data_IF_173347778649
#
_entry.id   IF_173347778649
#
_cell.length_a   1.000
_cell.length_b   1.000
_cell.length_c   1.000
_cell.angle_alpha   90.00
_cell.angle_beta   90.00
_cell.angle_gamma   90.00
#
_symmetry.space_group_name_H-M   'P 1'
#
loop_
_entity.id
_entity.type
_entity.pdbx_description
1 polymer ?
#
# COMPACT_ATOMS: atom_id res chain seq x y z
N UNK A 1 14.23 -16.22 -11.98
CA UNK A 1 13.61 -15.56 -10.92
C UNK A 1 14.02 -15.27 -10.19
N UNK A 2 14.16 -13.75 -9.41
CA UNK A 2 14.63 -13.77 -8.30
C UNK A 2 13.67 -14.23 -6.61
N UNK A 3 14.18 -14.41 -6.08
CA UNK A 3 13.46 -15.28 -4.88
C UNK A 3 14.27 -13.84 -3.59
N UNK A 4 13.32 -13.72 -2.75
CA UNK A 4 13.05 -12.76 -1.52
C UNK A 4 12.86 -13.47 0.05
N UNK A 5 13.60 -13.59 1.01
CA UNK A 5 13.13 -14.09 1.83
C UNK A 5 13.15 -13.11 2.89
N UNK A 6 12.28 -12.90 4.04
CA UNK A 6 12.04 -12.09 4.75
C UNK A 6 12.39 -12.51 5.90
N UNK A 7 13.01 -12.20 7.12
CA UNK A 7 13.13 -12.61 8.28
C UNK A 7 12.81 -11.75 9.32
N UNK A 8 11.92 -11.46 10.09
CA UNK A 8 11.42 -10.39 11.27
C UNK A 8 11.61 -10.99 12.23
N UNK A 9 11.87 -10.17 13.29
CA UNK A 9 12.09 -10.70 14.53
C UNK A 9 11.32 -9.29 14.99
N UNK A 10 10.14 -10.12 16.07
CA UNK A 10 9.19 -8.94 16.69
C UNK A 10 9.78 -9.39 18.34
N UNK A 11 9.92 -7.97 18.89
CA UNK A 11 10.39 -8.19 20.51
C UNK A 11 8.81 -7.91 20.95
N UNK A 12 8.63 -9.07 21.53
CA UNK A 12 7.57 -8.92 22.23
C UNK A 12 7.38 -8.07 23.88
N UNK A 13 8.45 -7.67 24.32
CA UNK A 13 8.99 -6.95 25.41
C UNK A 13 8.35 -5.72 24.87
N UNK A 14 8.15 -5.07 24.04
CA UNK A 14 7.96 -3.54 24.09
C UNK A 14 6.52 -3.68 24.28
N UNK A 15 6.34 -2.78 25.44
CA UNK A 15 4.52 -3.51 25.99
C UNK A 15 3.88 -2.08 25.33
N UNK A 16 4.38 -0.91 24.32
CA UNK A 16 3.04 -0.30 23.91
C UNK A 16 3.09 -0.74 22.63
N UNK A 17 1.71 -1.45 22.24
CA UNK A 17 0.81 -1.19 21.22
C UNK A 17 1.27 -2.32 20.08
N UNK A 18 0.74 -3.86 20.49
CA UNK A 18 0.80 -4.96 19.44
C UNK A 18 0.89 -4.14 18.09
N UNK A 19 1.90 -4.33 17.38
CA UNK A 19 1.93 -3.88 16.46
C UNK A 19 1.93 -4.94 15.39
N UNK A 20 1.14 -6.55 16.21
CA UNK A 20 0.93 -7.60 15.22
C UNK A 20 -0.43 -8.47 16.48
N UNK A 21 -1.06 -9.28 15.26
CA UNK A 21 -1.87 -10.33 16.43
C UNK A 21 -1.69 -11.81 16.00
N UNK A 22 -1.61 -12.06 16.65
CA UNK A 22 -1.62 -13.99 16.61
C UNK A 22 -2.97 -14.68 16.04
N UNK A 23 -2.85 -15.25 14.46
CA UNK A 23 -3.99 -15.69 13.77
C UNK A 23 -4.42 -17.06 13.91
N UNK A 24 -3.92 -17.58 15.17
CA UNK A 24 -4.00 -19.31 15.50
C UNK A 24 -5.21 -20.21 14.79
N UNK A 25 -6.18 -19.53 15.46
CA UNK A 25 -7.53 -19.88 15.58
C UNK A 25 -8.40 -19.28 14.38
N UNK A 26 -7.79 -18.48 13.29
CA UNK A 26 -8.68 -17.73 12.13
C UNK A 26 -7.88 -18.13 11.05
N UNK A 27 -6.76 -18.86 10.70
CA UNK A 27 -5.94 -19.13 10.08
C UNK A 27 -7.08 -19.81 8.93
N UNK A 28 -7.07 -19.83 7.25
CA UNK A 28 -7.46 -21.32 6.91
C UNK A 28 -6.16 -22.40 6.65
N UNK A 29 -5.36 -22.03 6.85
CA UNK A 29 -4.37 -23.41 6.67
C UNK A 29 -3.58 -23.21 7.98
N UNK A 30 -4.27 -24.48 8.52
CA UNK A 30 -3.76 -25.10 10.33
C UNK A 30 -2.52 -25.20 10.45
N UNK A 31 -1.73 -25.46 9.25
CA UNK A 31 -0.29 -25.93 9.95
C UNK A 31 0.36 -24.83 9.49
N UNK A 32 0.10 -23.71 9.08
CA UNK A 32 0.60 -21.97 9.74
C UNK A 32 0.72 -21.20 10.21
N UNK A 33 1.55 -20.56 10.84
CA UNK A 33 1.91 -20.05 12.20
C UNK A 33 1.48 -18.73 11.51
N UNK A 34 0.14 -18.30 11.52
CA UNK A 34 0.23 -16.74 10.89
C UNK A 34 -0.02 -15.55 11.83
N UNK A 35 0.61 -14.37 11.47
CA UNK A 35 0.88 -13.29 12.18
C UNK A 35 0.32 -12.27 11.45
N UNK A 36 -0.44 -11.56 11.73
CA UNK A 36 -0.99 -10.23 11.46
C UNK A 36 -0.55 -8.99 11.58
N UNK A 37 -0.24 -8.37 10.94
CA UNK A 37 0.65 -7.15 11.45
C UNK A 37 -0.30 -6.00 10.76
N UNK A 38 0.20 -4.47 11.26
CA UNK A 38 -0.77 -3.59 10.78
C UNK A 38 -0.07 -2.97 9.06
N UNK A 39 -0.54 -2.80 8.46
CA UNK A 39 0.19 -2.06 6.94
C UNK A 39 1.05 -0.65 7.36
N UNK A 40 0.56 -0.47 8.68
CA UNK A 40 1.75 1.29 9.22
C UNK A 40 3.14 0.50 9.98
N UNK A 41 3.09 -0.88 10.08
CA UNK A 41 4.00 -1.84 10.86
C UNK A 41 5.73 -1.31 10.29
N UNK A 42 6.50 -0.16 10.54
CA UNK A 42 7.70 -0.14 10.78
C UNK A 42 8.70 -1.06 11.05
N UNK A 43 9.94 -1.15 9.95
CA UNK A 43 10.91 -2.54 10.35
C UNK A 43 11.75 -1.83 9.74
N UNK A 44 12.82 -2.02 10.83
CA UNK A 44 14.43 -1.81 10.52
C UNK A 44 15.12 -2.93 9.64
N UNK A 45 15.66 -2.63 8.67
CA UNK A 45 16.47 -3.83 7.93
C UNK A 45 17.77 -3.82 8.24
N UNK A 46 18.04 -4.72 8.83
CA UNK A 46 18.98 -4.77 10.08
C UNK A 46 20.11 -5.40 9.11
N UNK A 47 20.09 -6.50 8.05
CA UNK A 47 21.12 -7.46 7.47
C UNK A 47 20.37 -7.86 6.04
N UNK A 48 21.21 -7.53 4.75
CA UNK A 48 20.71 -7.73 3.62
C UNK A 48 22.00 -9.16 2.73
N UNK A 49 21.41 -10.24 2.39
CA UNK A 49 22.78 -11.21 1.74
C UNK A 49 21.75 -12.05 0.86
N UNK A 50 23.09 -12.12 -0.22
CA UNK A 50 22.36 -13.09 -1.04
C UNK A 50 23.20 -14.46 -1.02
N UNK A 51 22.02 -15.37 -0.67
CA UNK A 51 23.06 -17.13 -0.69
C UNK A 51 22.81 -17.29 -2.47
N UNK A 52 24.25 -17.48 -2.97
CA UNK A 52 24.34 -18.22 -4.22
C UNK A 52 23.86 -19.53 -4.24
N UNK A 53 23.71 -20.28 -3.46
CA UNK A 53 23.24 -21.62 -3.59
C UNK A 53 21.58 -21.91 -3.75
N UNK A 54 21.34 -21.00 -3.08
CA UNK A 54 19.68 -20.80 -3.14
C UNK A 54 18.97 -19.86 -3.94
N UNK A 55 19.93 -19.32 -4.38
CA UNK A 55 19.18 -18.30 -5.03
C UNK A 55 18.36 -17.12 -4.87
N UNK A 56 18.62 -17.06 -3.33
CA UNK A 56 17.52 -16.08 -2.04
C UNK A 56 18.09 -14.90 -1.71
N UNK A 57 17.23 -13.95 -2.11
CA UNK A 57 18.24 -12.69 -0.77
C UNK A 57 17.17 -12.57 0.11
N UNK A 58 17.82 -12.79 1.70
CA UNK A 58 17.75 -13.01 2.51
C UNK A 58 17.88 -11.41 3.28
N UNK A 59 16.58 -11.20 3.93
CA UNK A 59 15.95 -9.23 4.21
C UNK A 59 16.15 -9.94 6.06
N UNK A 60 16.78 -9.73 6.78
CA UNK A 60 16.62 -9.58 7.93
C UNK A 60 16.20 -8.16 8.49
N UNK A 61 15.13 -8.59 9.24
CA UNK A 61 14.99 -6.96 9.84
C UNK A 61 13.81 -7.09 11.40
N UNK A 62 13.86 -5.69 12.01
CA UNK A 62 13.40 -5.66 13.29
C UNK A 62 12.34 -5.00 13.27
N UNK A 63 11.21 -5.38 14.08
CA UNK A 63 10.08 -4.49 14.30
C UNK A 63 10.15 -3.60 15.03
N UNK A 64 10.05 -2.29 14.32
CA UNK A 64 9.50 -1.01 15.45
C UNK A 64 8.62 -0.91 16.21
N UNK A 65 9.17 -0.67 17.84
CA UNK A 65 8.04 -0.30 18.52
C UNK A 65 7.22 1.64 18.16
N UNK A 66 5.86 1.08 18.31
CA UNK A 66 5.30 2.41 17.65
C UNK A 66 5.59 3.69 18.60
N UNK A 67 6.20 3.69 19.95
CA UNK A 67 6.47 4.74 20.62
C UNK A 67 8.08 5.41 20.65
N UNK A 68 8.58 4.35 19.73
CA UNK A 68 9.90 4.52 19.48
C UNK A 68 10.27 5.58 17.96
N UNK A 69 9.14 5.65 16.89
CA UNK A 69 8.78 6.50 16.15
C UNK A 69 8.50 7.68 16.80
N UNK A 70 9.60 8.91 16.20
CA UNK A 70 9.33 10.40 16.05
C UNK A 70 8.12 10.10 14.67
N UNK A 71 7.20 10.76 15.63
CA UNK A 71 5.48 10.73 14.38
C UNK A 71 6.63 11.57 13.11
N UNK A 72 6.76 11.22 12.13
CA UNK A 72 6.95 11.47 10.56
C UNK A 72 5.69 12.20 10.26
N UNK A 73 5.26 13.18 9.78
CA UNK A 73 3.85 13.71 9.55
C UNK A 73 2.83 12.68 8.05
N UNK A 74 4.12 12.31 7.75
CA UNK A 74 3.68 10.98 6.71
C UNK A 74 2.72 9.58 7.80
N UNK A 75 3.57 9.09 8.54
CA UNK A 75 2.12 8.43 9.44
C UNK A 75 0.54 9.00 10.06
N UNK A 76 0.60 10.23 10.23
CA UNK A 76 -0.91 10.83 10.31
C UNK A 76 -1.38 10.82 9.09
N UNK A 77 -1.12 11.18 8.00
CA UNK A 77 -1.62 11.09 6.61
C UNK A 77 -1.99 9.77 6.40
N UNK A 78 -0.82 8.67 7.02
CA UNK A 78 -1.11 7.40 6.33
C UNK A 78 -2.66 6.84 7.34
N UNK A 79 -2.47 7.24 8.30
CA UNK A 79 -3.67 7.54 10.02
C UNK A 79 -4.94 7.63 9.06
N UNK A 80 -4.96 9.18 8.57
CA UNK A 80 -5.99 9.24 8.10
C UNK A 80 -6.67 8.92 6.96
N UNK A 81 -6.15 8.81 5.75
CA UNK A 81 -6.80 8.05 4.56
C UNK A 81 -7.12 6.90 4.83
N UNK A 82 -7.01 5.72 5.52
CA UNK A 82 -7.31 4.35 5.83
C UNK A 82 -8.98 4.80 6.76
N UNK A 83 -9.11 6.39 7.74
CA UNK A 83 -10.22 6.54 7.98
C UNK A 83 -11.32 6.96 6.81
N UNK A 84 -10.25 7.03 5.77
CA UNK A 84 -11.26 7.84 4.44
C UNK A 84 -11.72 6.70 3.43
N UNK A 85 -11.40 5.20 4.40
CA UNK A 85 -11.54 3.74 3.21
C UNK A 85 -11.02 4.11 1.80
N UNK A 86 -9.91 4.24 1.50
CA UNK A 86 -9.08 4.17 0.75
C UNK A 86 -8.24 2.80 0.92
N UNK A 87 -8.11 1.82 -0.12
CA UNK A 87 -7.59 0.57 -0.17
C UNK A 87 -5.83 1.14 0.17
N UNK A 88 -5.29 0.07 0.74
CA UNK A 88 -3.93 0.03 1.19
C UNK A 88 -2.88 0.38 0.20
N UNK A 89 -3.39 0.20 -1.47
CA UNK A 89 -2.67 0.48 -2.26
C UNK A 89 -2.38 2.03 -2.47
N UNK A 90 -4.65 2.35 -3.06
CA UNK A 90 -3.98 4.00 -2.63
C UNK A 90 -3.79 4.33 -1.83
N UNK A 91 -3.77 4.33 -0.60
CA UNK A 91 -3.35 4.97 1.04
C UNK A 91 -1.23 4.91 0.62
N UNK A 92 -0.78 3.93 0.22
CA UNK A 92 0.20 4.24 -0.10
C UNK A 92 0.88 4.92 -0.95
N UNK A 93 0.31 4.89 -2.30
CA UNK A 93 0.78 5.79 -3.29
C UNK A 93 0.18 7.64 -2.89
N UNK A 94 -0.55 7.93 -1.47
CA UNK A 94 -1.25 9.08 -1.30
C UNK A 94 0.33 9.60 -0.65
N UNK A 95 0.25 8.46 0.13
CA UNK A 95 1.67 8.78 1.56
C UNK A 95 3.24 8.94 0.92
N UNK A 96 3.06 8.29 0.02
CA UNK A 96 4.14 8.37 -0.86
C UNK A 96 4.73 10.13 -1.94
N UNK A 97 3.34 10.52 -2.08
CA UNK A 97 2.97 12.08 -2.72
C UNK A 97 3.28 13.10 -1.74
N UNK A 98 2.80 12.60 -0.31
CA UNK A 98 3.43 13.54 1.03
C UNK A 98 4.83 13.42 1.52
N UNK A 99 5.25 12.38 1.58
CA UNK A 99 6.45 11.79 2.34
C UNK A 99 7.41 11.63 1.39
N UNK A 100 7.68 12.00 0.41
CA UNK A 100 8.70 11.96 -0.57
C UNK A 100 8.29 12.99 -1.75
N UNK A 101 9.42 13.88 -1.75
CA UNK A 101 9.50 14.94 -2.53
C UNK A 101 9.46 14.38 -4.51
N UNK A 102 9.32 13.38 -4.22
CA UNK A 102 9.54 12.51 -5.70
C UNK A 102 8.43 12.09 -6.93
N UNK A 103 7.83 13.24 -7.10
CA UNK A 103 6.32 12.39 -7.62
C UNK A 103 6.59 11.67 -8.88
N UNK A 104 7.82 11.81 -9.41
CA UNK A 104 7.80 10.94 -10.04
C UNK A 104 7.76 9.43 -10.22
N UNK A 105 8.04 9.24 -9.24
CA UNK A 105 8.21 8.10 -8.58
C UNK A 105 6.60 7.55 -8.22
N UNK A 106 5.68 8.27 -7.41
CA UNK A 106 4.42 8.38 -7.32
C UNK A 106 3.53 8.25 -8.35
N UNK A 107 4.20 8.35 -9.37
CA UNK A 107 3.22 8.11 -10.56
C UNK A 107 3.72 7.19 -11.08
N UNK A 108 5.18 6.38 -11.44
CA UNK A 108 5.68 5.42 -11.45
C UNK A 108 4.98 3.82 -10.71
N UNK A 109 5.03 4.57 -9.63
CA UNK A 109 4.01 3.35 -8.24
C UNK A 109 2.48 3.46 -8.99
N UNK A 110 1.69 4.33 -9.39
CA UNK A 110 0.61 3.97 -9.91
C UNK A 110 0.67 3.89 -11.46
N UNK A 111 1.60 3.95 -12.14
CA UNK A 111 1.67 3.24 -13.49
C UNK A 111 1.45 1.82 -13.42
N UNK A 112 2.23 1.33 -12.67
CA UNK A 112 2.84 0.00 -12.10
C UNK A 112 1.65 -0.56 -11.82
N UNK A 113 0.83 -0.21 -10.70
CA UNK A 113 -0.77 -0.62 -10.70
C UNK A 113 -1.38 -1.01 -11.72
N UNK A 114 -1.54 0.28 -12.03
CA UNK A 114 -2.83 0.40 -13.34
C UNK A 114 -2.14 -0.90 -14.56
N UNK A 115 -1.00 -1.10 -14.93
CA UNK A 115 -0.97 -2.05 -15.56
C UNK A 115 -1.25 -3.50 -14.80
N UNK A 116 -1.39 -3.89 -13.54
CA UNK A 116 -1.52 -4.91 -12.80
C UNK A 116 -2.70 -5.48 -12.46
N UNK A 117 -3.70 -4.16 -12.36
CA UNK A 117 -5.10 -4.21 -12.09
C UNK A 117 -6.18 -5.07 -12.99
N UNK A 118 -7.29 -5.41 -12.64
CA UNK A 118 -8.15 -5.92 -13.65
C UNK A 118 -9.04 -4.52 -14.15
N UNK A 119 -9.71 -4.65 -14.95
CA UNK A 119 -10.23 -3.07 -15.83
C UNK A 119 -11.55 -3.17 -14.87
N UNK A 120 -11.50 -3.62 -13.74
CA UNK A 120 -12.97 -3.70 -13.18
C UNK A 120 -12.48 -3.16 -11.80
N UNK A 121 -11.70 -3.27 -11.42
CA UNK A 121 -11.04 -3.67 -10.05
C UNK A 121 -11.41 -1.99 -9.64
N UNK A 122 -11.68 -2.46 -7.96
CA UNK A 122 -12.85 -1.24 -7.34
C UNK A 122 -11.95 0.02 -6.98
N UNK A 123 -10.42 -0.29 -6.94
CA UNK A 123 -9.69 1.11 -6.56
C UNK A 123 -9.66 1.75 -8.00
N UNK A 124 -9.60 1.46 -9.26
CA UNK A 124 -9.32 1.87 -10.27
C UNK A 124 -9.60 3.31 -10.48
N UNK A 125 -10.66 3.71 -9.58
CA UNK A 125 -10.70 5.56 -10.63
C UNK A 125 -10.20 5.67 -9.19
N UNK A 126 -9.67 5.74 -8.03
CA UNK A 126 -9.06 6.17 -7.03
C UNK A 126 -8.18 6.57 -7.72
N UNK A 127 -6.84 5.41 -7.75
CA UNK A 127 -5.61 5.50 -8.46
C UNK A 127 -5.53 6.58 -9.94
N UNK A 128 -6.64 6.57 -10.48
CA UNK A 128 -6.43 7.33 -11.78
C UNK A 128 -6.97 8.84 -11.12
N UNK A 129 -7.72 9.32 -10.51
CA UNK A 129 -7.46 10.18 -9.26
C UNK A 129 -6.61 10.76 -8.70
N UNK A 130 -5.58 10.04 -8.02
CA UNK A 130 -4.72 10.37 -7.28
C UNK A 130 -3.17 10.41 -8.68
N UNK A 131 -3.17 9.97 -9.56
CA UNK A 131 -2.41 10.58 -10.61
C UNK A 131 -2.41 11.44 -11.17
N UNK A 132 -3.58 11.71 -11.69
CA UNK A 132 -4.61 13.00 -11.88
C UNK A 132 -3.76 14.55 -11.68
N UNK A 133 -3.78 14.11 -10.15
CA UNK A 133 -3.14 14.86 -9.60
C UNK A 133 -2.12 15.55 -9.61
N UNK A 134 -1.43 14.43 -9.42
CA UNK A 134 0.16 14.51 -9.55
C UNK A 134 0.69 14.61 -10.55
N UNK A 135 -0.40 15.04 -11.86
CA UNK A 135 -0.32 15.23 -13.41
C UNK A 135 -0.09 17.12 -13.41
N UNK A 136 -1.22 17.23 -12.58
CA UNK A 136 -1.65 18.52 -12.63
C UNK A 136 -0.42 19.31 -11.74
N UNK A 137 -0.42 19.01 -10.68
CA UNK A 137 1.00 19.49 -9.90
C UNK A 137 2.70 19.79 -10.83
N UNK A 138 2.51 18.63 -12.29
CA UNK A 138 3.47 18.91 -12.64
C UNK A 138 3.14 20.16 -13.57
N UNK A 139 1.99 20.71 -14.24
CA UNK A 139 1.63 21.17 -14.98
C UNK A 139 1.16 20.16 -16.55
N UNK A 140 1.21 19.09 -16.32
CA UNK A 140 0.72 17.80 -17.19
C UNK A 140 -0.91 17.78 -17.58
N UNK A 141 -1.29 18.85 -17.62
CA UNK A 141 -2.48 18.85 -18.03
C UNK A 141 -3.56 18.16 -18.97
N UNK A 142 -2.94 17.69 -19.76
CA UNK A 142 -3.40 17.03 -20.59
C UNK A 142 -3.59 15.19 -20.60
N UNK A 143 -2.22 14.90 -19.71
CA UNK A 143 -2.95 13.92 -19.07
C UNK A 143 -3.56 13.28 -17.66
N UNK A 144 -3.18 14.63 -17.14
CA UNK A 144 -4.86 14.60 -15.90
C UNK A 144 -6.00 14.78 -15.86
N UNK A 145 -6.37 15.05 -17.16
CA UNK A 145 -7.77 15.16 -17.57
C UNK A 145 -8.22 13.98 -18.33
N UNK A 146 -7.16 13.49 -19.14
CA UNK A 146 -7.24 11.90 -19.45
C UNK A 146 -8.06 11.12 -18.26
N UNK A 147 -6.97 11.43 -17.07
CA UNK A 147 -6.97 10.38 -15.53
C UNK A 147 -8.42 10.60 -15.21
N UNK A 148 -8.63 11.72 -15.29
CA UNK A 148 -10.35 12.15 -14.80
C UNK A 148 -11.29 11.67 -15.13
N UNK A 149 -10.95 12.07 -16.97
CA UNK A 149 -12.25 11.52 -17.79
C UNK A 149 -12.71 10.00 -17.66
N UNK A 150 -11.19 9.09 -17.73
CA UNK A 150 -11.83 7.47 -17.10
C UNK A 150 -12.16 7.87 -15.65
N UNK A 151 -11.44 7.60 -14.67
CA UNK A 151 -11.88 7.73 -13.67
C UNK A 151 -13.96 7.84 -13.40
N UNK A 152 -13.75 9.14 -14.13
CA UNK A 152 -15.47 9.81 -13.94
C UNK A 152 -16.22 8.27 -14.73
N UNK A 153 -15.92 7.94 -16.34
CA UNK A 153 -16.60 6.84 -16.90
C UNK A 153 -16.73 6.15 -15.96
N UNK A 154 -15.48 5.54 -14.97
CA UNK A 154 -15.88 4.17 -14.41
C UNK A 154 -16.83 4.52 -13.31
N UNK A 155 -16.21 5.33 -12.59
CA UNK A 155 -17.55 5.57 -11.04
C UNK A 155 -19.33 5.95 -12.17
N UNK A 156 -19.51 6.21 -13.67
CA UNK A 156 -20.83 6.63 -13.82
C UNK A 156 -21.32 4.84 -14.20
N UNK A 157 -20.68 4.15 -14.72
CA UNK A 157 -20.96 2.84 -15.21
C UNK A 157 -21.64 2.12 -14.17
N UNK A 158 -20.79 2.17 -12.88
CA UNK A 158 -20.91 1.55 -11.43
C UNK A 158 -22.37 1.93 -11.03
N UNK A 159 -22.29 3.37 -11.17
CA UNK A 159 -23.77 3.95 -10.70
C UNK A 159 -25.29 2.90 -11.18
N UNK A 160 -24.51 3.47 -12.85
CA UNK A 160 -25.67 2.54 -13.80
C UNK A 160 -25.91 0.97 -13.65
N UNK A 161 -24.64 0.44 -13.07
CA UNK A 161 -25.34 -0.85 -13.01
C UNK A 161 -25.98 -1.12 -10.95
N UNK A 162 -25.61 -0.52 -10.60
CA UNK A 162 -26.16 -0.36 -9.31
C UNK A 162 -27.74 -0.12 -9.43
N UNK A 163 -27.92 1.25 -9.80
CA UNK A 163 -29.45 1.57 -10.41
C UNK A 163 -29.99 0.01 -10.81
N UNK A 164 -29.26 -0.30 -11.98
CA UNK A 164 -30.09 -1.49 -12.59
C UNK A 164 -30.17 -2.83 -11.37
N UNK A 165 -29.40 -2.89 -10.42
CA UNK A 165 -29.57 -3.84 -9.86
C UNK A 165 -30.40 -3.67 -8.55
N UNK A 166 -31.06 -2.32 -8.46
CA UNK A 166 -32.30 -2.28 -7.46
C UNK A 166 -33.23 -1.76 -7.73
N UNK A 167 -33.67 -1.68 -9.22
CA UNK A 167 -34.82 -1.73 -9.95
C UNK A 167 -35.88 -3.41 -10.26
#
# INVERSE_FOLDING_TARGET
MQRVLFEISLNTSLQDMAVFAELEHYTHFREEREVLFDFNSLFNVTHVEYDPFDHIWSVKMNAIAKSSIKEHPYLSTIREMFVQNHSATVAFGIAMAYGFEKKQQVIRYFDQILLTLPPYHVDLPDILEQRAILYQEKGENKMALNDYERALEIRRQRIQETLLRIA
#
